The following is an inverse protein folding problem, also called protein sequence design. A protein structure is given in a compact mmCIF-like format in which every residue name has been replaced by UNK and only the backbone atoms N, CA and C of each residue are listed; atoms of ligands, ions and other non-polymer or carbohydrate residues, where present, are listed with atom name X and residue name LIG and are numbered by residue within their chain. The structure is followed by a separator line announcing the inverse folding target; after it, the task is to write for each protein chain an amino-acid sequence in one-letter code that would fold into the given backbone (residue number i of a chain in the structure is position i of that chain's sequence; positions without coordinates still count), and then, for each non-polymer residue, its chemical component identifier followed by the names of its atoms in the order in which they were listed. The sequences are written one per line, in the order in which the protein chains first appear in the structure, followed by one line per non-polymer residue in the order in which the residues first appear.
data_IF_232645911268
#
_entry.id   IF_232645911268
#
_cell.length_a   1.000
_cell.length_b   1.000
_cell.length_c   1.000
_cell.angle_alpha   90.00
_cell.angle_beta   90.00
_cell.angle_gamma   90.00
#
_symmetry.space_group_name_H-M   'P 1'
#
loop_
_entity.id
_entity.type
_entity.pdbx_description
1 polymer ?
#
# COMPACT_ATOMS: atom_id res chain seq x y z
N UNK A 1 -19.31 -18.46 -2.83
CA UNK A 1 -20.16 -17.37 -2.51
C UNK A 1 -19.34 -16.31 -2.53
N UNK A 2 -19.81 -15.50 -3.80
CA UNK A 2 -19.21 -14.36 -4.61
C UNK A 2 -19.51 -13.02 -3.67
N UNK A 3 -17.85 -12.47 -3.46
CA UNK A 3 -18.03 -11.34 -3.11
C UNK A 3 -17.27 -10.25 -4.36
N UNK A 4 -19.01 -9.73 -5.16
CA UNK A 4 -19.16 -8.58 -6.24
C UNK A 4 -18.35 -7.06 -5.04
N UNK A 5 -17.47 -7.00 -5.94
CA UNK A 5 -16.44 -5.39 -5.83
C UNK A 5 -17.62 -4.09 -6.16
N UNK A 6 -17.81 -3.60 -5.23
CA UNK A 6 -18.52 -2.11 -5.57
C UNK A 6 -18.15 -1.44 -5.21
N UNK A 7 -16.72 -1.15 -5.44
CA UNK A 7 -16.12 0.78 -5.68
C UNK A 7 -16.30 1.16 -7.30
N UNK A 8 -17.40 1.69 -7.35
CA UNK A 8 -17.46 2.40 -9.15
C UNK A 8 -17.42 3.84 -8.27
N UNK A 9 -16.11 4.48 -8.03
CA UNK A 9 -15.60 5.85 -7.81
C UNK A 9 -14.98 6.11 -9.32
N UNK A 10 -15.82 7.09 -10.28
CA UNK A 10 -14.82 7.91 -11.29
C UNK A 10 -13.85 8.35 -11.08
N UNK A 11 -13.11 9.13 -11.95
CA UNK A 11 -11.44 9.32 -12.18
C UNK A 11 -11.78 10.54 -11.14
N UNK A 12 -11.62 11.13 -10.02
CA UNK A 12 -11.06 12.38 -9.90
C UNK A 12 -9.82 13.19 -10.26
N UNK A 13 -9.91 13.79 -11.70
CA UNK A 13 -8.81 14.81 -12.00
C UNK A 13 -8.32 15.76 -10.85
N UNK A 14 -7.04 16.13 -10.58
CA UNK A 14 -6.37 16.78 -9.75
C UNK A 14 -6.02 18.03 -10.71
N UNK A 15 -7.38 18.89 -10.81
CA UNK A 15 -6.41 20.17 -11.03
C UNK A 15 -5.48 20.88 -10.49
N UNK A 16 -4.07 20.89 -11.22
CA UNK A 16 -3.36 21.75 -10.78
C UNK A 16 -3.35 23.35 -11.22
N UNK A 17 -2.84 24.17 -10.29
CA UNK A 17 -3.46 25.83 -10.92
C UNK A 17 -2.39 26.05 -11.77
N UNK A 18 -2.67 26.41 -13.25
CA UNK A 18 -1.95 26.80 -14.51
C UNK A 18 -0.77 28.34 -13.51
N UNK A 19 0.39 28.49 -13.92
CA UNK A 19 1.07 29.45 -14.07
C UNK A 19 0.65 30.53 -15.19
N UNK A 20 0.74 31.02 -15.07
CA UNK A 20 0.27 32.31 -15.99
C UNK A 20 1.60 32.89 -16.53
N UNK A 21 1.90 32.73 -17.55
CA UNK A 21 3.19 33.17 -18.20
C UNK A 21 3.16 34.67 -18.51
N UNK A 22 3.73 35.31 -17.95
CA UNK A 22 3.92 36.70 -18.33
C UNK A 22 4.37 36.95 -19.54
N UNK A 23 3.84 37.82 -20.30
CA UNK A 23 5.08 37.75 -22.20
C UNK A 23 5.72 39.30 -22.52
N UNK A 24 5.65 40.09 -21.49
CA UNK A 24 7.25 40.96 -21.45
C UNK A 24 8.26 40.40 -21.56
N UNK A 25 9.07 39.83 -22.09
CA UNK A 25 10.51 39.84 -22.23
C UNK A 25 10.38 40.23 -24.11
N UNK A 26 11.07 41.46 -24.37
CA UNK A 26 11.34 42.06 -25.86
C UNK A 26 12.82 41.47 -25.90
N UNK A 27 12.75 41.03 -27.59
CA UNK A 27 13.83 40.92 -28.29
C UNK A 27 14.61 42.09 -28.26
N UNK A 28 15.86 42.29 -28.36
CA UNK A 28 16.87 43.17 -29.30
C UNK A 28 18.69 42.55 -29.29
N UNK A 29 18.95 42.51 -30.72
CA UNK A 29 19.90 41.99 -31.37
C UNK A 29 21.13 43.10 -31.23
N UNK A 30 21.95 42.42 -30.81
CA UNK A 30 23.57 42.61 -30.83
C UNK A 30 24.57 41.78 -31.96
N UNK A 31 24.19 42.55 -33.01
CA UNK A 31 25.55 42.03 -34.15
C UNK A 31 26.91 42.33 -33.50
N UNK A 32 28.54 41.22 -33.64
CA UNK A 32 29.40 41.82 -33.59
C UNK A 32 30.20 40.82 -34.45
N UNK A 33 30.89 40.67 -35.04
CA UNK A 33 31.67 40.27 -36.16
C UNK A 33 33.28 39.78 -35.87
N UNK A 34 33.17 38.10 -35.91
CA UNK A 34 34.68 37.16 -35.86
C UNK A 34 36.12 37.61 -35.92
N UNK A 35 37.17 36.80 -35.53
CA UNK A 35 36.99 35.60 -36.15
C UNK A 35 37.72 34.23 -36.02
N UNK A 36 37.85 33.16 -36.84
CA UNK A 36 38.65 32.54 -36.84
C UNK A 36 38.99 30.95 -35.90
N UNK A 37 38.81 29.94 -35.96
CA UNK A 37 38.93 28.51 -36.29
C UNK A 37 39.66 28.44 -35.19
N UNK A 38 39.37 26.94 -34.40
CA UNK A 38 39.51 25.98 -34.06
C UNK A 38 38.56 24.48 -34.32
N UNK A 39 39.21 23.83 -35.22
CA UNK A 39 38.27 22.60 -35.34
C UNK A 39 37.94 21.70 -34.48
N UNK A 40 36.43 21.07 -34.57
CA UNK A 40 36.10 19.71 -33.59
C UNK A 40 37.05 18.76 -33.53
N UNK A 41 37.65 18.24 -32.20
CA UNK A 41 38.34 17.08 -32.51
C UNK A 41 36.74 15.80 -32.45
N UNK A 42 36.95 15.38 -33.48
CA UNK A 42 36.12 14.12 -33.99
C UNK A 42 36.60 13.26 -32.94
N UNK A 43 36.01 12.99 -31.43
CA UNK A 43 35.89 11.58 -30.74
C UNK A 43 35.01 10.62 -31.82
N UNK A 44 34.84 9.59 -31.76
CA UNK A 44 34.19 8.61 -32.16
C UNK A 44 32.87 8.60 -31.41
N UNK A 45 31.43 8.37 -32.76
CA UNK A 45 30.38 8.68 -31.93
C UNK A 45 29.82 7.21 -30.83
N UNK A 46 30.82 6.40 -31.08
CA UNK A 46 30.89 4.82 -29.96
C UNK A 46 31.27 5.10 -28.97
N UNK A 47 32.58 6.53 -28.26
CA UNK A 47 32.72 6.67 -26.47
C UNK A 47 32.02 6.91 -25.74
N UNK A 48 30.58 8.31 -26.72
CA UNK A 48 29.71 8.50 -26.26
C UNK A 48 28.54 8.04 -25.51
N UNK A 49 28.23 6.61 -26.45
CA UNK A 49 27.51 5.28 -26.16
C UNK A 49 27.92 4.53 -25.01
N UNK A 50 29.12 4.71 -24.19
CA UNK A 50 29.53 3.78 -22.90
C UNK A 50 29.45 4.46 -21.86
N UNK A 51 29.62 5.89 -21.57
CA UNK A 51 29.61 7.09 -20.40
C UNK A 51 28.66 7.41 -20.17
N UNK A 52 27.01 7.56 -20.47
CA UNK A 52 25.87 7.54 -19.92
C UNK A 52 24.92 6.70 -20.59
N UNK A 53 25.16 5.40 -19.86
CA UNK A 53 23.68 4.39 -19.22
C UNK A 53 24.45 3.51 -18.37
N UNK A 54 25.21 3.83 -17.60
CA UNK A 54 25.07 3.83 -16.08
C UNK A 54 23.70 4.49 -15.77
N UNK A 55 22.52 3.93 -15.91
CA UNK A 55 21.25 4.46 -14.90
C UNK A 55 21.39 3.79 -13.84
N UNK A 56 21.84 4.51 -13.00
CA UNK A 56 21.15 3.85 -11.90
C UNK A 56 19.78 4.51 -11.45
N UNK A 57 19.15 3.28 -11.96
CA UNK A 57 17.76 3.22 -11.73
C UNK A 57 17.25 3.63 -10.64
N UNK A 58 16.61 4.47 -10.26
CA UNK A 58 16.41 5.06 -9.18
C UNK A 58 14.92 4.12 -8.75
N UNK A 59 15.44 3.25 -8.04
CA UNK A 59 14.49 2.14 -6.76
C UNK A 59 13.14 2.68 -6.57
N UNK A 60 12.16 2.41 -7.53
CA UNK A 60 10.88 3.01 -7.03
C UNK A 60 10.12 1.79 -5.89
N UNK A 61 9.45 2.49 -5.86
CA UNK A 61 8.52 1.60 -4.27
C UNK A 61 8.02 0.51 -5.04
N UNK A 62 7.48 0.74 -6.11
CA UNK A 62 6.46 -0.39 -7.09
C UNK A 62 7.96 -1.40 -7.07
N UNK A 63 9.22 -1.91 -7.88
CA UNK A 63 9.97 -2.43 -8.10
C UNK A 63 10.43 -3.48 -6.89
N UNK A 64 10.58 -2.70 -5.98
CA UNK A 64 10.54 -3.44 -4.65
C UNK A 64 9.40 -3.91 -4.19
N UNK A 65 8.09 -3.70 -4.24
CA UNK A 65 7.26 -4.12 -4.04
C UNK A 65 7.13 -5.38 -5.46
N UNK A 66 7.24 -5.35 -6.56
CA UNK A 66 7.41 -6.38 -7.71
C UNK A 66 8.25 -7.34 -6.81
N UNK A 67 9.65 -6.99 -6.06
CA UNK A 67 10.56 -7.99 -5.91
C UNK A 67 10.41 -9.01 -4.84
N UNK A 68 9.41 -8.17 -4.39
CA UNK A 68 8.99 -8.73 -2.79
C UNK A 68 7.95 -9.99 -2.86
N UNK A 69 7.27 -9.66 -3.64
CA UNK A 69 6.25 -10.57 -4.46
C UNK A 69 6.70 -11.53 -5.22
N UNK A 70 7.79 -11.01 -5.76
CA UNK A 70 8.17 -12.57 -7.08
C UNK A 70 9.24 -13.45 -5.83
N UNK A 71 9.78 -12.96 -4.78
CA UNK A 71 10.74 -13.86 -4.19
C UNK A 71 9.63 -14.86 -3.34
N UNK A 72 8.93 -14.77 -2.92
CA UNK A 72 8.05 -14.90 -2.11
C UNK A 72 7.78 -14.33 -0.51
N UNK A 73 8.33 -13.11 -0.44
CA UNK A 73 9.07 -12.83 0.56
C UNK A 73 7.80 -11.76 1.85
N UNK A 74 6.74 -11.69 0.72
CA UNK A 74 5.31 -11.15 0.94
C UNK A 74 4.26 -12.35 1.45
N UNK A 75 4.50 -13.64 1.29
CA UNK A 75 3.72 -14.52 0.94
C UNK A 75 4.31 -15.00 2.37
N UNK A 76 5.50 -15.70 2.54
CA UNK A 76 6.41 -15.34 4.13
C UNK A 76 5.73 -14.68 5.31
N UNK A 77 5.62 -13.59 5.07
CA UNK A 77 5.53 -12.56 6.28
C UNK A 77 3.96 -12.57 6.46
N UNK A 78 2.90 -12.80 5.09
CA UNK A 78 1.74 -13.64 5.39
C UNK A 78 1.56 -14.75 6.38
N UNK A 79 1.89 -15.74 6.01
CA UNK A 79 2.35 -16.73 7.31
C UNK A 79 2.63 -16.70 8.33
N UNK A 80 3.85 -15.54 8.24
CA UNK A 80 4.13 -15.56 9.78
C UNK A 80 3.19 -14.64 10.54
N UNK A 81 2.56 -13.88 9.69
CA UNK A 81 1.03 -13.03 10.31
C UNK A 81 0.36 -13.87 10.63
N UNK A 82 -0.46 -14.88 10.18
CA UNK A 82 -1.28 -15.63 10.28
C UNK A 82 -1.22 -16.75 11.46
N UNK A 83 0.29 -17.03 11.53
CA UNK A 83 0.56 -17.91 12.51
C UNK A 83 0.56 -17.18 13.77
N UNK A 84 1.37 -15.89 13.77
CA UNK A 84 1.25 -14.91 15.22
C UNK A 84 -0.37 -15.02 15.60
N UNK A 85 -1.16 -14.61 14.78
CA UNK A 85 -2.08 -14.14 15.19
C UNK A 85 -3.16 -15.12 15.14
N UNK A 86 -3.07 -16.47 15.05
CA UNK A 86 -3.83 -17.75 15.60
C UNK A 86 -3.13 -17.98 16.98
N UNK A 87 -2.04 -17.54 17.17
CA UNK A 87 -1.45 -18.30 18.52
C UNK A 87 -2.04 -17.12 19.41
N UNK A 88 -2.50 -16.44 19.30
CA UNK A 88 -2.68 -14.80 20.38
C UNK A 88 -4.03 -15.28 20.97
N UNK A 89 -3.38 -15.88 22.30
CA UNK A 89 -3.98 -16.32 23.05
C UNK A 89 -4.83 -14.80 23.83
N UNK A 90 -4.73 -13.97 24.12
CA UNK A 90 -5.13 -12.21 24.17
C UNK A 90 -6.17 -12.08 23.53
N UNK A 91 -5.80 -12.42 21.81
CA UNK A 91 -7.21 -11.91 21.19
C UNK A 91 -8.24 -12.92 20.86
N UNK A 92 -8.17 -14.18 21.20
CA UNK A 92 -9.02 -15.54 21.64
C UNK A 92 -9.45 -15.16 22.62
N UNK A 93 -9.19 -14.79 23.58
CA UNK A 93 -9.51 -14.52 25.24
C UNK A 93 -10.57 -13.61 25.19
N UNK A 94 -10.14 -11.99 24.64
CA UNK A 94 -11.23 -10.69 24.60
C UNK A 94 -12.48 -11.38 23.55
N UNK A 95 -12.00 -12.07 22.99
CA UNK A 95 -13.30 -12.43 21.40
C UNK A 95 -14.04 -12.97 22.11
N UNK A 96 -13.82 -14.12 23.13
CA UNK A 96 -14.48 -14.94 24.08
C UNK A 96 -15.24 -14.25 25.09
N UNK A 97 -14.36 -13.23 25.56
CA UNK A 97 -15.39 -12.13 26.14
C UNK A 97 -16.48 -11.48 25.93
N UNK A 98 -16.38 -10.92 24.50
CA UNK A 98 -17.17 -10.27 23.83
C UNK A 98 -18.30 -11.16 23.46
N UNK A 99 -18.22 -12.36 23.22
CA UNK A 99 -19.26 -13.51 22.88
C UNK A 99 -20.05 -13.69 24.17
N UNK A 100 -19.07 -13.71 25.06
CA UNK A 100 -19.86 -14.06 26.49
C UNK A 100 -20.66 -12.86 26.95
N UNK A 101 -20.46 -11.63 26.57
CA UNK A 101 -21.15 -10.27 26.86
C UNK A 101 -22.07 -9.82 25.33
N UNK A 102 -22.05 -11.11 24.98
CA UNK A 102 -23.07 -10.53 23.40
C UNK A 102 -24.65 -10.23 23.86
N UNK A 103 -25.26 -8.95 23.33
CA UNK A 103 -26.63 -8.94 23.65
C UNK A 103 -27.64 -10.03 23.23
N UNK A 104 -27.15 -10.71 21.93
CA UNK A 104 -27.71 -11.57 21.01
C UNK A 104 -27.94 -12.85 22.40
N UNK A 105 -27.04 -13.50 23.20
CA UNK A 105 -27.22 -14.17 24.19
C UNK A 105 -28.02 -14.54 25.10
N UNK A 106 -28.50 -13.02 25.69
CA UNK A 106 -29.11 -12.62 26.60
C UNK A 106 -30.42 -11.87 26.25
N UNK A 107 -30.72 -11.71 24.67
CA UNK A 107 -32.25 -11.74 24.48
C UNK A 107 -33.79 -12.49 24.86
N UNK A 108 -34.46 -12.66 24.83
CA UNK A 108 -35.76 -13.19 24.85
C UNK A 108 -35.92 -14.27 24.12
N UNK A 109 -35.98 -15.53 24.06
CA UNK A 109 -36.47 -16.07 22.90
C UNK A 109 -34.99 -16.70 22.12
N UNK A 110 -33.56 -16.48 22.31
CA UNK A 110 -31.85 -17.02 22.48
C UNK A 110 -32.13 -18.58 22.42
N UNK A 111 -33.39 -18.91 23.64
CA UNK A 111 -32.95 -20.36 23.98
C UNK A 111 -33.89 -20.98 22.84
N UNK A 112 -34.52 -20.35 22.19
CA UNK A 112 -35.32 -21.41 21.18
C UNK A 112 -34.95 -20.92 19.45
N UNK A 113 -33.77 -20.10 19.60
CA UNK A 113 -33.22 -19.84 18.19
C UNK A 113 -32.23 -21.17 17.68
N UNK A 114 -31.88 -21.50 16.80
CA UNK A 114 -31.13 -22.74 16.03
C UNK A 114 -29.75 -21.81 16.55
N UNK A 115 -28.79 -23.09 16.61
CA UNK A 115 -27.13 -22.56 16.62
C UNK A 115 -26.66 -22.09 15.23
N UNK A 116 -27.30 -21.90 14.53
CA UNK A 116 -26.88 -21.39 13.00
C UNK A 116 -27.55 -19.69 13.31
N UNK A 117 -28.47 -19.81 13.74
CA UNK A 117 -29.10 -18.05 14.06
C UNK A 117 -28.15 -17.64 14.83
N UNK A 118 -28.13 -18.22 16.07
CA UNK A 118 -27.10 -17.51 17.54
C UNK A 118 -25.86 -16.72 16.61
N UNK A 119 -25.22 -18.11 16.23
CA UNK A 119 -23.93 -17.75 15.29
C UNK A 119 -24.22 -16.52 14.19
N UNK A 120 -25.13 -16.56 13.20
CA UNK A 120 -25.67 -15.61 12.70
C UNK A 120 -25.68 -14.16 13.12
N UNK A 121 -26.06 -14.36 14.33
CA UNK A 121 -26.78 -12.90 14.88
C UNK A 121 -25.17 -12.71 15.86
N UNK A 122 -24.59 -13.20 16.81
CA UNK A 122 -23.36 -12.96 17.04
C UNK A 122 -22.32 -12.84 16.38
N UNK A 123 -22.58 -13.20 15.04
CA UNK A 123 -21.09 -12.54 13.60
C UNK A 123 -21.49 -11.50 13.51
N UNK A 124 -23.31 -11.01 13.15
CA UNK A 124 -23.47 -9.67 12.94
C UNK A 124 -23.37 -8.75 13.80
N UNK A 125 -23.53 -9.10 15.39
CA UNK A 125 -22.92 -8.26 16.83
C UNK A 125 -21.65 -8.05 16.48
N UNK A 126 -20.57 -9.03 15.92
CA UNK A 126 -19.06 -8.86 16.43
C UNK A 126 -18.83 -8.18 15.13
N UNK A 127 -19.24 -8.04 14.22
CA UNK A 127 -18.64 -7.42 12.73
C UNK A 127 -17.51 -6.68 12.66
N UNK A 128 -17.95 -5.79 13.33
CA UNK A 128 -17.03 -4.27 13.26
C UNK A 128 -15.79 -4.88 14.55
N UNK A 129 -16.22 -4.76 15.81
CA UNK A 129 -15.30 -5.21 17.01
C UNK A 129 -14.52 -5.87 16.95
N UNK A 130 -14.60 -7.65 16.46
CA UNK A 130 -13.84 -8.40 16.41
C UNK A 130 -12.60 -7.69 15.21
N UNK A 131 -12.88 -8.03 14.12
CA UNK A 131 -12.03 -7.74 13.09
C UNK A 131 -11.14 -6.25 13.60
N UNK A 132 -11.97 -5.52 13.81
CA UNK A 132 -11.39 -3.97 14.28
C UNK A 132 -9.87 -4.78 14.78
N UNK A 133 -9.53 -5.21 16.65
CA UNK A 133 -8.99 -5.68 17.35
C UNK A 133 -8.06 -6.73 16.60
N UNK A 134 -8.24 -7.99 15.53
CA UNK A 134 -7.39 -8.17 15.01
C UNK A 134 -6.68 -7.43 13.94
N UNK A 135 -6.84 -6.38 13.51
CA UNK A 135 -6.66 -5.50 12.72
C UNK A 135 -5.47 -4.72 13.13
N UNK A 136 -5.89 -3.84 14.76
CA UNK A 136 -4.67 -3.36 15.58
C UNK A 136 -3.53 -4.13 15.82
N UNK A 137 -4.18 -5.71 16.04
CA UNK A 137 -3.32 -6.63 16.41
C UNK A 137 -1.88 -7.22 15.18
N UNK A 138 -2.46 -7.27 14.05
CA UNK A 138 -1.89 -7.64 12.84
C UNK A 138 -0.58 -5.78 12.59
N UNK A 139 -1.01 -4.75 12.55
CA UNK A 139 -0.11 -3.78 13.00
C UNK A 139 1.04 -3.99 13.62
N UNK A 140 0.50 -4.06 14.92
CA UNK A 140 1.26 -3.82 15.60
C UNK A 140 2.71 -4.75 15.62
N UNK A 141 1.94 -6.67 15.12
CA UNK A 141 3.06 -7.41 14.85
C UNK A 141 3.84 -6.27 13.92
N UNK A 142 3.42 -6.08 12.76
CA UNK A 142 4.21 -5.50 11.18
C UNK A 142 5.28 -4.41 11.99
N UNK A 143 4.70 -4.30 13.06
CA UNK A 143 5.52 -2.73 13.25
C UNK A 143 6.23 -3.35 14.83
N UNK A 144 6.44 -4.76 15.08
CA UNK A 144 7.22 -4.73 16.00
C UNK A 144 8.66 -5.12 15.87
N UNK A 145 9.38 -4.63 16.90
CA UNK A 145 11.15 -4.68 16.04
C UNK A 145 11.67 -6.25 16.28
N UNK A 146 10.88 -7.29 16.79
CA UNK A 146 11.34 -8.72 16.84
C UNK A 146 11.09 -9.08 15.14
N UNK A 147 10.39 -8.36 14.43
CA UNK A 147 10.33 -8.53 13.16
C UNK A 147 9.75 -9.70 12.50
N UNK A 148 8.36 -9.54 11.64
CA UNK A 148 8.30 -10.67 10.45
C UNK A 148 8.91 -10.62 9.24
N UNK A 149 9.62 -9.50 9.04
CA UNK A 149 10.45 -9.64 7.89
C UNK A 149 12.10 -9.43 8.00
N UNK A 150 12.05 -9.62 9.51
CA UNK A 150 13.87 -10.74 9.69
C UNK A 150 13.45 -12.66 9.27
#
# INVERSE_FOLDING_TARGET
FLFKNKYSSAPISPSFPQIQQNPNFIDSPATHHFPRSIGPISLPLHVWRLTMESSSSVITPEDVMGTLMNDGTIDSMRLKIITQLKANEELKNTTIKMVEQSRVLYTSGAEKQTKRELFDALRQELETSVPEKASKSVWELILDSKGIGK
#
